data_IF_792031182392
#
_entry.id   IF_792031182392
#
_cell.length_a   1.000
_cell.length_b   1.000
_cell.length_c   1.000
_cell.angle_alpha   90.00
_cell.angle_beta   90.00
_cell.angle_gamma   90.00
#
_symmetry.space_group_name_H-M   'P 1'
#
loop_
_entity.id
_entity.type
_entity.pdbx_description
1 polymer ?
#
# COMPACT_ATOMS: atom_id res chain seq x y z
N UNK A 1 -20.78 -17.39 -17.30
CA UNK A 1 -20.07 -17.64 -16.06
C UNK A 1 -20.34 -16.71 -14.85
N UNK A 2 -20.72 -17.29 -13.90
CA UNK A 2 -20.65 -16.71 -12.98
C UNK A 2 -19.98 -14.92 -12.64
N UNK A 3 -19.91 -13.95 -12.08
CA UNK A 3 -18.95 -13.15 -11.75
C UNK A 3 -18.59 -13.57 -10.04
N UNK A 4 -17.26 -14.21 -10.08
CA UNK A 4 -17.06 -14.33 -9.00
C UNK A 4 -15.75 -13.23 -8.31
N UNK A 5 -15.75 -12.94 -7.10
CA UNK A 5 -16.20 -13.22 -6.21
C UNK A 5 -17.74 -12.67 -6.20
N UNK A 6 -18.88 -13.18 -5.08
CA UNK A 6 -20.34 -12.48 -5.10
C UNK A 6 -20.61 -11.16 -4.07
N UNK A 7 -21.73 -10.32 -4.50
CA UNK A 7 -21.33 -8.95 -3.70
C UNK A 7 -22.12 -9.38 -2.49
N UNK A 8 -22.70 -10.55 -2.10
CA UNK A 8 -22.96 -10.81 -0.68
C UNK A 8 -21.92 -11.20 -0.23
N UNK A 9 -21.13 -11.63 -0.88
CA UNK A 9 -19.74 -12.18 0.20
C UNK A 9 -18.66 -10.95 0.53
N UNK A 10 -18.59 -10.40 -0.78
CA UNK A 10 -17.75 -9.10 -0.76
C UNK A 10 -18.44 -7.83 0.65
N UNK A 11 -19.77 -8.36 0.82
CA UNK A 11 -20.44 -7.37 1.62
C UNK A 11 -20.33 -7.80 3.02
N UNK A 12 -19.96 -8.99 3.46
CA UNK A 12 -19.48 -9.49 5.03
C UNK A 12 -18.37 -8.78 5.61
N UNK A 13 -17.62 -8.55 4.49
CA UNK A 13 -15.99 -7.58 4.58
C UNK A 13 -16.01 -6.42 4.70
N UNK A 14 -16.85 -5.62 3.62
CA UNK A 14 -17.17 -4.31 3.70
C UNK A 14 -18.74 -3.60 3.54
N UNK A 15 -18.57 -3.53 5.10
CA UNK A 15 -20.41 -2.66 5.93
C UNK A 15 -20.92 -2.07 4.67
N UNK A 16 -20.57 -1.52 3.47
CA UNK A 16 -21.35 -1.29 2.47
C UNK A 16 -20.93 -0.85 0.96
N UNK A 17 -21.82 -0.81 -0.15
CA UNK A 17 -21.43 -0.75 -1.69
C UNK A 17 -20.59 0.33 -2.06
N UNK A 18 -20.86 1.35 -1.41
CA UNK A 18 -20.05 2.44 -1.77
C UNK A 18 -18.67 2.77 -1.68
N UNK A 19 -18.52 1.74 -0.12
CA UNK A 19 -17.22 1.38 0.19
C UNK A 19 -16.31 0.77 -0.60
N UNK A 20 -16.98 -0.49 -0.59
CA UNK A 20 -16.84 -1.63 -1.28
C UNK A 20 -16.29 -1.16 -2.58
N UNK A 21 -17.09 -0.24 -3.72
CA UNK A 21 -16.55 0.25 -4.78
C UNK A 21 -15.07 1.70 -4.93
N UNK A 22 -15.32 1.91 -3.80
CA UNK A 22 -14.01 2.65 -3.28
C UNK A 22 -12.66 2.09 -3.18
N UNK A 23 -12.89 1.28 -2.27
CA UNK A 23 -11.75 0.03 -1.94
C UNK A 23 -11.39 -0.45 -2.90
N UNK A 24 -11.96 -0.96 -3.70
CA UNK A 24 -12.07 -1.89 -4.92
C UNK A 24 -11.37 -0.83 -5.80
N UNK A 25 -11.99 0.28 -5.92
CA UNK A 25 -11.41 1.51 -7.58
C UNK A 25 -9.97 1.56 -7.05
N UNK A 26 -9.74 2.09 -5.84
CA UNK A 26 -8.04 2.13 -5.58
C UNK A 26 -7.15 1.26 -5.79
N UNK A 27 -7.72 -0.33 -4.98
CA UNK A 27 -6.97 -1.40 -5.22
C UNK A 27 -6.46 -1.52 -6.49
N UNK A 28 -7.34 -1.47 -7.32
CA UNK A 28 -7.03 -1.63 -8.65
C UNK A 28 -6.12 -0.45 -9.45
N UNK A 29 -6.41 0.59 -9.10
CA UNK A 29 -5.14 1.65 -9.64
C UNK A 29 -3.98 1.02 -9.00
N UNK A 30 -3.75 0.74 -7.69
CA UNK A 30 -2.49 0.29 -7.05
C UNK A 30 -2.35 -0.69 -7.84
N UNK A 31 -2.81 -1.66 -7.92
CA UNK A 31 -2.56 -2.66 -9.52
C UNK A 31 -1.85 -2.54 -10.62
N UNK A 32 -2.71 -1.40 -11.09
CA UNK A 32 -1.89 -0.81 -12.56
C UNK A 32 -0.88 0.08 -12.34
N UNK A 33 -0.63 0.80 -11.01
CA UNK A 33 0.26 1.79 -10.85
C UNK A 33 1.60 0.07 -10.80
N UNK A 34 1.29 -1.16 -10.72
CA UNK A 34 2.35 -1.86 -10.37
C UNK A 34 3.09 -2.27 -9.12
N UNK A 35 1.81 -2.11 -8.04
CA UNK A 35 1.58 -2.25 -6.68
C UNK A 35 1.99 -4.18 -7.22
N UNK A 36 2.55 -4.53 -5.97
CA UNK A 36 2.54 -5.97 -5.90
C UNK A 36 0.86 -6.88 -5.11
N UNK A 37 0.63 -7.79 -6.31
CA UNK A 37 -1.07 -8.27 -5.57
C UNK A 37 -0.42 -9.19 -4.22
N UNK A 38 -1.26 -9.53 -3.13
CA UNK A 38 -1.10 -10.15 -2.34
C UNK A 38 -1.89 -11.57 -2.18
N UNK A 39 -2.24 -12.05 -3.58
CA UNK A 39 -3.01 -13.03 -4.04
C UNK A 39 -1.89 -13.54 -4.93
N UNK A 40 -1.93 -15.00 -4.95
CA UNK A 40 -0.69 -15.95 -6.16
C UNK A 40 -1.37 -16.32 -7.05
N UNK A 41 -2.73 -16.42 -6.71
CA UNK A 41 -3.60 -16.81 -7.77
C UNK A 41 -5.08 -15.93 -7.95
N UNK A 42 -5.15 -16.33 -9.23
CA UNK A 42 -6.17 -14.87 -9.78
C UNK A 42 -7.22 -15.45 -10.98
N UNK A 43 -8.34 -15.81 -10.65
CA UNK A 43 -9.90 -15.54 -11.85
C UNK A 43 -9.68 -14.84 -12.75
N UNK A 44 -9.99 -13.16 -12.01
CA UNK A 44 -10.04 -12.00 -13.01
C UNK A 44 -8.75 -11.98 -13.69
N UNK A 45 -8.75 -11.39 -15.29
CA UNK A 45 -7.38 -11.18 -15.86
C UNK A 45 -7.11 -9.50 -15.32
N UNK A 46 -8.73 -9.03 -14.79
CA UNK A 46 -8.44 -7.45 -15.13
C UNK A 46 -8.72 -6.80 -13.50
N UNK A 47 -7.62 -5.79 -13.15
CA UNK A 47 -7.38 -5.23 -11.83
C UNK A 47 -8.31 -5.20 -10.99
N UNK A 48 -9.57 -4.29 -11.49
CA UNK A 48 -11.07 -4.65 -11.06
C UNK A 48 -10.90 -5.78 -10.17
N UNK A 49 -11.44 -7.21 -10.96
CA UNK A 49 -11.49 -8.26 -10.37
C UNK A 49 -10.54 -8.84 -8.98
N UNK A 50 -9.47 -8.64 -9.79
CA UNK A 50 -8.08 -8.99 -8.96
C UNK A 50 -8.25 -8.32 -7.66
N UNK A 51 -9.08 -6.97 -7.40
CA UNK A 51 -9.05 -6.17 -6.26
C UNK A 51 -10.34 -7.07 -5.78
N UNK A 52 -11.47 -6.74 -5.99
CA UNK A 52 -12.13 -7.93 -5.32
C UNK A 52 -11.62 -9.08 -5.04
N UNK A 53 -10.87 -10.35 -5.37
CA UNK A 53 -10.66 -11.30 -4.98
C UNK A 53 -9.62 -11.34 -4.09
N UNK A 54 -8.58 -10.29 -3.43
CA UNK A 54 -7.98 -9.68 -2.61
C UNK A 54 -9.29 -8.98 -1.39
N UNK A 55 -10.01 -8.82 -1.56
CA UNK A 55 -10.90 -8.01 -0.53
C UNK A 55 -11.68 -9.36 0.03
N UNK A 56 -12.65 -9.98 -0.99
CA UNK A 56 -13.10 -11.40 -0.34
C UNK A 56 -12.00 -12.20 0.16
N UNK A 57 -10.89 -12.29 -0.13
CA UNK A 57 -9.69 -13.07 0.70
C UNK A 57 -9.11 -12.31 2.00
N UNK A 58 -9.74 -11.26 2.40
CA UNK A 58 -9.63 -10.15 3.36
C UNK A 58 -7.80 -10.28 3.72
N UNK A 59 -7.29 -10.18 2.80
CA UNK A 59 -5.77 -9.36 2.36
C UNK A 59 -5.75 -8.09 1.96
N UNK A 60 -6.84 -7.32 1.28
CA UNK A 60 -7.20 -6.14 1.00
C UNK A 60 -8.31 -5.58 2.11
N UNK A 61 -7.93 -4.49 2.78
CA UNK A 61 -9.62 -3.95 3.96
C UNK A 61 -9.65 -2.43 4.04
N UNK A 62 -10.47 -2.09 4.31
CA UNK A 62 -10.80 -1.48 4.68
C UNK A 62 -10.17 -0.70 6.29
N UNK A 63 -9.32 0.03 6.13
CA UNK A 63 -8.64 0.42 7.96
C UNK A 63 -9.34 1.20 8.56
N UNK A 64 -10.05 0.56 9.87
CA UNK A 64 -11.19 0.90 10.42
C UNK A 64 -10.46 2.63 11.69
N UNK A 65 -9.16 3.35 11.22
CA UNK A 65 -8.51 3.87 11.49
C UNK A 65 -7.60 4.60 10.84
N UNK A 66 -7.98 5.15 9.37
CA UNK A 66 -6.89 5.67 8.70
C UNK A 66 -6.66 6.88 9.31
N UNK A 67 -6.97 7.94 9.92
CA UNK A 67 -6.24 8.73 10.35
C UNK A 67 -4.56 8.51 11.37
N UNK A 68 -4.83 7.03 12.02
CA UNK A 68 -3.59 6.82 12.93
C UNK A 68 -2.33 6.08 11.93
N UNK A 69 -3.49 5.69 11.00
CA UNK A 69 -2.28 4.09 9.73
C UNK A 69 -1.50 5.92 9.26
N UNK A 70 -2.70 6.58 8.67
CA UNK A 70 -1.68 8.16 8.19
C UNK A 70 -0.35 8.87 9.24
N UNK A 71 -0.78 9.24 10.07
CA UNK A 71 0.06 9.61 11.17
C UNK A 71 1.16 8.82 11.78
N UNK A 72 1.09 7.73 11.67
CA UNK A 72 2.55 6.28 11.47
C UNK A 72 3.27 6.87 10.51
N UNK A 73 2.71 6.49 9.00
CA UNK A 73 3.24 6.61 7.92
C UNK A 73 4.07 7.74 7.80
N UNK A 74 3.48 9.02 8.47
CA UNK A 74 4.45 10.14 8.07
C UNK A 74 5.68 10.10 9.20
N UNK A 75 5.34 9.35 10.22
CA UNK A 75 6.09 9.60 11.15
C UNK A 75 7.31 8.80 10.79
N UNK A 76 7.29 7.22 10.20
CA UNK A 76 8.01 6.65 9.40
C UNK A 76 8.96 7.23 8.68
N UNK A 77 8.02 7.84 7.72
CA UNK A 77 8.83 8.97 6.16
C UNK A 77 9.66 9.99 7.10
N UNK A 78 9.34 10.87 7.96
CA UNK A 78 10.14 11.17 8.63
C UNK A 78 11.26 11.04 9.20
N UNK A 79 11.58 10.19 9.81
CA UNK A 79 12.73 9.33 10.55
C UNK A 79 13.32 8.94 9.47
N UNK A 80 12.76 8.51 8.39
CA UNK A 80 13.66 7.78 7.22
C UNK A 80 14.25 8.81 6.60
N UNK A 81 13.87 9.99 6.45
CA UNK A 81 14.61 11.45 6.19
C UNK A 81 15.61 11.99 6.94
N UNK A 82 15.50 12.16 8.09
CA UNK A 82 16.09 12.85 9.15
C UNK A 82 17.48 11.90 9.26
N UNK A 83 16.94 10.07 9.15
CA UNK A 83 18.34 8.89 9.25
C UNK A 83 19.51 9.38 7.86
N UNK A 84 18.69 9.28 7.10
CA UNK A 84 19.49 9.60 5.43
C UNK A 84 20.13 11.16 5.61
N UNK A 85 19.15 12.36 5.84
CA UNK A 85 20.18 13.13 6.47
C UNK A 85 21.39 13.70 6.95
N UNK A 86 20.92 12.87 8.25
CA UNK A 86 22.46 12.53 9.31
C UNK A 86 23.80 11.70 8.76
N UNK A 87 23.32 10.46 7.82
CA UNK A 87 23.78 9.71 7.06
C UNK A 87 24.92 10.63 6.10
N UNK A 88 23.71 11.50 5.36
CA UNK A 88 24.72 12.10 4.38
C UNK A 88 25.31 13.33 4.67
N UNK A 89 25.52 13.68 6.01
CA UNK A 89 26.22 14.81 6.78
C UNK A 89 26.90 14.20 7.68
N UNK A 90 27.26 13.18 7.95
CA UNK A 90 28.20 11.95 8.10
C UNK A 90 29.34 11.99 7.34
N UNK A 91 28.88 11.66 6.17
CA UNK A 91 29.73 11.17 4.78
C UNK A 91 30.61 12.12 4.28
N UNK A 92 29.74 13.27 4.61
CA UNK A 92 30.36 14.83 3.80
C UNK A 92 31.44 14.78 4.71
N UNK A 93 31.26 15.29 6.34
CA UNK A 93 32.27 15.20 7.04
C UNK A 93 33.46 14.91 7.28
N UNK A 94 33.09 13.01 6.79
CA UNK A 94 34.33 12.06 6.69
C UNK A 94 35.05 12.35 5.22
N UNK A 95 34.58 12.60 4.19
CA UNK A 95 35.05 13.05 2.90
C UNK A 95 35.79 14.61 2.94
N UNK A 96 35.08 15.53 4.02
CA UNK A 96 36.42 16.81 3.83
C UNK A 96 37.21 16.77 5.22
N UNK A 97 36.83 15.69 5.94
CA UNK A 97 38.66 15.11 6.69
C UNK A 97 39.69 14.40 5.61
N UNK A 98 38.94 13.69 4.93
CA UNK A 98 39.92 12.38 4.09
C UNK A 98 41.03 13.82 2.85
N UNK A 99 40.16 14.54 2.38
CA UNK A 99 40.78 15.27 1.63
C UNK A 99 41.73 16.95 2.31
N UNK A 100 41.16 17.12 3.50
CA UNK A 100 42.38 17.77 4.35
C UNK A 100 43.56 16.96 5.00
N UNK A 101 43.44 15.86 5.03
CA UNK A 101 44.54 15.25 5.15
C UNK A 101 45.99 14.93 4.41
N UNK A 102 46.24 15.46 3.04
CA UNK A 102 47.26 15.22 2.07
C UNK A 102 48.02 16.59 1.68
#
# INVERSE_FOLDING_TARGET
MMLKPSIDSLLESVNSKYSLVLLASKRAHELDAGANPTLDNFDSVKNVGKALEEIDAQTVVNDPNPELKRARLQMEQEEKQAQKQQEQKNLEDRIREDNNGV
#
